data_IF_911642541668
#
_entry.id   IF_911642541668
#
_cell.length_a   1.000
_cell.length_b   1.000
_cell.length_c   1.000
_cell.angle_alpha   90.00
_cell.angle_beta   90.00
_cell.angle_gamma   90.00
#
_symmetry.space_group_name_H-M   'P 1'
#
loop_
_entity.id
_entity.type
_entity.pdbx_description
1 polymer ?
#
# COMPACT_ATOMS: atom_id res chain seq x y z
N UNK A 1 36.80 36.26 -27.00
CA UNK A 1 37.17 35.12 -28.17
C UNK A 1 35.78 34.32 -28.09
N UNK A 2 34.74 34.66 -29.31
CA UNK A 2 33.74 34.16 -29.57
C UNK A 2 33.88 32.53 -30.05
N UNK A 3 32.90 31.44 -29.87
CA UNK A 3 32.91 30.78 -30.73
C UNK A 3 31.32 30.35 -30.52
N UNK A 4 30.60 30.37 -31.43
CA UNK A 4 29.94 29.66 -32.08
C UNK A 4 29.54 28.44 -32.72
N UNK A 5 28.47 27.80 -31.84
CA UNK A 5 28.62 26.26 -32.65
C UNK A 5 26.88 26.28 -32.88
N UNK A 6 27.07 25.61 -34.43
CA UNK A 6 25.43 25.69 -35.09
C UNK A 6 24.30 25.01 -34.18
N UNK A 7 23.03 25.45 -35.12
CA UNK A 7 22.18 24.30 -34.78
C UNK A 7 22.11 22.77 -35.79
N UNK A 8 22.19 22.05 -35.76
CA UNK A 8 21.73 20.86 -36.37
C UNK A 8 20.32 20.30 -35.71
N UNK A 9 19.14 20.71 -37.39
CA UNK A 9 17.79 20.28 -37.33
C UNK A 9 17.91 18.97 -38.05
N UNK A 10 17.80 18.25 -36.74
CA UNK A 10 17.06 16.71 -37.97
C UNK A 10 15.79 16.51 -38.35
N UNK A 11 15.22 16.34 -39.25
CA UNK A 11 13.95 16.71 -39.69
C UNK A 11 13.95 15.17 -40.07
N UNK A 12 13.14 14.13 -38.92
CA UNK A 12 12.36 12.84 -39.34
C UNK A 12 10.96 12.76 -40.06
N UNK A 13 11.20 12.53 -41.20
CA UNK A 13 9.82 12.27 -42.43
C UNK A 13 9.09 11.27 -41.83
N UNK A 14 7.86 11.69 -41.57
CA UNK A 14 6.85 10.33 -41.23
C UNK A 14 6.13 9.78 -42.50
N UNK A 15 6.39 8.47 -42.75
CA UNK A 15 5.65 7.68 -43.79
C UNK A 15 4.45 7.31 -42.99
N UNK A 16 3.63 7.90 -44.12
CA UNK A 16 2.16 7.27 -43.75
C UNK A 16 1.60 6.33 -44.61
N UNK A 17 1.31 5.37 -44.24
CA UNK A 17 0.68 4.07 -45.00
C UNK A 17 -0.23 3.80 -44.40
N UNK A 18 -1.41 4.36 -45.38
CA UNK A 18 -2.78 4.10 -45.65
C UNK A 18 -2.90 2.93 -46.45
N UNK A 19 -3.79 1.72 -45.25
CA UNK A 19 -4.37 0.53 -46.25
C UNK A 19 -6.07 0.51 -45.56
N UNK A 20 -6.32 1.46 -46.69
CA UNK A 20 -8.39 1.08 -46.43
C UNK A 20 -8.56 -0.21 -47.01
N UNK A 21 -9.20 -0.90 -46.11
CA UNK A 21 -9.98 -2.08 -46.46
C UNK A 21 -11.09 -1.86 -45.44
N UNK A 22 -12.22 -1.86 -46.32
CA UNK A 22 -13.86 -1.50 -45.54
C UNK A 22 -14.19 -2.53 -45.41
N UNK A 23 -14.44 -2.85 -43.68
CA UNK A 23 -15.80 -3.79 -43.60
C UNK A 23 -16.59 -3.42 -41.90
N UNK A 24 -17.72 -3.42 -42.14
CA UNK A 24 -18.80 -2.93 -41.36
C UNK A 24 -18.83 -3.08 -39.75
N UNK A 25 -19.75 -2.47 -39.52
CA UNK A 25 -20.31 -2.12 -37.71
C UNK A 25 -19.42 -3.17 -36.51
N UNK A 26 -19.09 -2.34 -36.02
CA UNK A 26 -19.30 -2.53 -34.52
C UNK A 26 -18.75 -1.55 -34.13
N UNK A 27 -19.20 -0.55 -33.40
CA UNK A 27 -18.55 0.91 -32.62
C UNK A 27 -18.83 -0.03 -31.08
N UNK A 28 -17.30 -0.33 -30.97
CA UNK A 28 -17.25 -0.52 -29.45
C UNK A 28 -16.39 0.62 -29.04
N UNK A 29 -16.93 1.51 -28.36
CA UNK A 29 -15.67 2.37 -27.71
C UNK A 29 -15.31 1.91 -26.26
N UNK A 30 -14.14 1.62 -26.76
CA UNK A 30 -13.00 1.32 -25.88
C UNK A 30 -12.39 2.22 -25.27
N UNK A 31 -13.03 2.34 -24.03
CA UNK A 31 -12.57 3.06 -23.15
C UNK A 31 -11.83 2.59 -22.12
N UNK A 32 -10.56 3.21 -23.05
CA UNK A 32 -8.96 2.37 -21.87
C UNK A 32 -9.02 2.86 -20.35
N UNK A 33 -9.96 2.41 -19.51
CA UNK A 33 -9.70 2.58 -18.49
C UNK A 33 -8.19 2.15 -17.82
N UNK A 34 -7.36 2.96 -17.64
CA UNK A 34 -5.60 2.63 -17.15
C UNK A 34 -5.81 2.42 -15.94
N UNK A 35 -6.60 1.00 -15.86
CA UNK A 35 -6.05 0.39 -14.21
C UNK A 35 -5.27 0.48 -13.74
N UNK A 36 -5.25 1.10 -12.62
CA UNK A 36 -4.14 1.21 -12.20
C UNK A 36 -3.49 0.20 -11.08
N UNK A 37 -3.01 -0.56 -11.47
CA UNK A 37 -2.37 -1.91 -10.29
C UNK A 37 -1.83 -1.44 -9.55
N UNK A 38 -2.52 -1.18 -8.28
CA UNK A 38 -2.05 -0.94 -7.09
C UNK A 38 -1.26 -2.51 -6.92
N UNK A 39 0.60 -2.52 -6.67
CA UNK A 39 0.83 -3.38 -6.37
C UNK A 39 0.33 -4.45 -5.20
N UNK A 40 -0.45 -5.35 -5.34
CA UNK A 40 -1.21 -6.24 -4.05
C UNK A 40 0.36 -6.67 -3.54
N UNK A 41 0.41 -6.06 -2.82
CA UNK A 41 1.59 -6.64 -2.01
C UNK A 41 1.08 -8.21 -1.23
N UNK A 42 1.43 -9.19 -1.33
CA UNK A 42 0.70 -10.67 -1.08
C UNK A 42 1.27 -10.98 0.30
N UNK A 43 0.36 -10.19 1.03
CA UNK A 43 0.40 -10.29 2.88
C UNK A 43 0.40 -11.94 2.93
N UNK A 44 -0.02 -12.57 1.99
CA UNK A 44 -0.95 -14.22 2.15
C UNK A 44 1.27 -15.03 2.89
N UNK A 45 1.57 -14.00 3.97
CA UNK A 45 2.94 -14.92 4.32
C UNK A 45 2.85 -14.78 5.92
N UNK A 46 1.83 -13.68 6.35
CA UNK A 46 1.25 -14.02 8.56
C UNK A 46 0.43 -15.70 8.06
N UNK A 47 1.32 -16.33 8.81
CA UNK A 47 0.50 -17.85 8.93
C UNK A 47 -0.78 -17.32 9.99
N UNK A 48 -1.73 -18.40 9.58
CA UNK A 48 -2.92 -17.88 10.68
C UNK A 48 -2.78 -17.94 12.01
N UNK A 49 -2.29 -18.98 12.67
CA UNK A 49 -1.75 -19.17 13.92
C UNK A 49 -1.18 -18.00 14.98
N UNK A 50 -0.46 -16.81 14.23
CA UNK A 50 -0.11 -15.95 14.13
C UNK A 50 -0.96 -14.54 14.29
N UNK A 51 -1.85 -14.55 13.09
CA UNK A 51 -3.00 -13.76 13.44
C UNK A 51 -4.04 -13.99 14.30
N UNK A 52 -4.12 -15.00 14.51
CA UNK A 52 -5.49 -15.31 15.74
C UNK A 52 -4.20 -15.15 17.12
N UNK A 53 -3.04 -14.82 17.37
CA UNK A 53 -2.11 -13.95 18.50
C UNK A 53 -2.95 -12.37 18.63
N UNK A 54 -2.67 -12.11 17.92
CA UNK A 54 -2.79 -11.05 17.31
C UNK A 54 -4.46 -10.15 17.41
N UNK A 55 -5.35 -11.30 17.43
CA UNK A 55 -6.58 -10.66 17.51
C UNK A 55 -6.93 -10.95 19.05
N UNK A 56 -5.86 -11.77 19.87
CA UNK A 56 -6.41 -11.60 21.35
C UNK A 56 -6.03 -10.01 21.70
N UNK A 57 -4.26 -9.86 21.31
CA UNK A 57 -3.99 -8.49 22.06
C UNK A 57 -5.17 -7.32 21.57
N UNK A 58 -5.85 -7.34 20.33
CA UNK A 58 -6.70 -6.44 19.39
C UNK A 58 -8.13 -6.49 20.53
N UNK A 59 -8.53 -7.84 20.68
CA UNK A 59 -9.44 -7.61 21.94
C UNK A 59 -9.17 -7.05 23.37
N UNK A 60 -7.95 -6.72 23.34
CA UNK A 60 -7.45 -6.05 24.94
C UNK A 60 -7.02 -4.67 24.29
N UNK A 61 -6.52 -4.15 23.32
CA UNK A 61 -6.05 -2.83 22.63
C UNK A 61 -7.44 -1.72 22.79
N UNK A 62 -8.23 -2.95 21.80
CA UNK A 62 -9.25 -2.18 21.09
C UNK A 62 -10.54 -1.93 21.22
N UNK A 63 -10.93 -3.54 21.89
CA UNK A 63 -12.13 -4.41 21.90
C UNK A 63 -12.25 -4.36 20.56
N UNK A 64 -11.36 -5.28 19.70
CA UNK A 64 -11.56 -5.84 18.36
C UNK A 64 -12.09 -4.77 17.44
N UNK A 65 -11.71 -3.50 17.52
CA UNK A 65 -11.93 -2.36 16.66
C UNK A 65 -10.87 -2.14 15.67
N UNK A 66 -10.42 -3.10 14.43
CA UNK A 66 -9.86 -3.02 13.21
C UNK A 66 -9.65 -1.74 12.51
N UNK A 67 -10.54 -0.72 12.51
CA UNK A 67 -11.18 0.27 11.87
C UNK A 67 -11.14 1.47 13.08
N UNK A 68 -10.92 1.14 14.50
CA UNK A 68 -10.59 2.69 14.88
C UNK A 68 -9.45 3.78 14.46
N UNK A 69 -9.97 4.86 14.62
CA UNK A 69 -9.70 6.15 14.43
C UNK A 69 -9.12 7.09 15.40
N UNK A 70 -8.33 6.99 15.64
CA UNK A 70 -7.36 7.91 16.94
C UNK A 70 -6.44 8.80 16.36
N UNK A 71 -6.27 10.20 17.10
CA UNK A 71 -5.48 11.03 17.08
C UNK A 71 -3.79 10.50 17.11
N UNK A 72 -3.72 9.77 18.18
CA UNK A 72 -2.00 9.18 17.90
C UNK A 72 -1.90 7.41 18.06
N UNK A 73 -3.35 6.65 17.74
CA UNK A 73 -2.75 5.59 17.51
C UNK A 73 -4.27 5.38 16.66
N UNK A 74 -4.28 4.03 15.95
CA UNK A 74 -5.31 4.00 14.87
C UNK A 74 -5.09 2.51 14.91
N UNK A 75 -6.60 1.52 14.15
CA UNK A 75 -6.57 -0.51 14.33
C UNK A 75 -6.90 -0.62 15.25
N UNK A 76 -6.93 -1.83 14.86
CA UNK A 76 -7.35 -3.06 16.10
C UNK A 76 -6.39 -3.34 16.92
N UNK A 77 -4.70 -2.97 16.67
CA UNK A 77 -3.49 -3.15 17.70
C UNK A 77 -3.39 -2.13 18.32
N UNK A 78 -3.89 -0.57 18.02
CA UNK A 78 -3.72 0.89 18.43
C UNK A 78 -2.19 1.25 18.18
N UNK A 79 -1.49 0.72 17.20
CA UNK A 79 -0.25 1.28 16.55
C UNK A 79 -0.35 2.44 16.74
N UNK A 80 0.73 3.56 16.89
CA UNK A 80 0.70 4.34 16.97
C UNK A 80 1.35 5.68 15.43
N UNK A 81 0.50 6.42 15.19
CA UNK A 81 0.52 6.72 13.49
C UNK A 81 2.18 6.66 13.33
N UNK A 82 3.47 7.23 14.16
CA UNK A 82 4.56 7.27 13.90
C UNK A 82 4.96 5.72 13.78
N UNK A 83 5.10 5.05 14.39
CA UNK A 83 5.24 2.79 14.32
C UNK A 83 4.82 2.60 13.07
N UNK A 84 3.32 3.17 12.91
CA UNK A 84 2.87 2.91 11.15
C UNK A 84 3.64 3.06 10.17
N UNK A 85 4.41 4.27 10.17
CA UNK A 85 4.99 5.39 8.92
C UNK A 85 6.58 4.30 9.16
N UNK A 86 7.02 4.48 10.71
CA UNK A 86 8.41 3.37 10.91
C UNK A 86 9.02 2.34 9.96
N UNK A 87 7.52 1.18 10.70
CA UNK A 87 7.76 -0.07 10.24
C UNK A 87 7.23 -0.14 9.11
N UNK A 88 6.83 0.74 8.05
CA UNK A 88 6.13 0.73 6.46
C UNK A 88 5.22 0.63 6.21
N UNK A 89 4.55 0.56 7.27
CA UNK A 89 2.69 0.53 7.16
C UNK A 89 1.91 1.29 5.81
N UNK A 90 2.52 2.52 5.82
CA UNK A 90 2.31 3.32 4.31
C UNK A 90 2.50 2.62 2.96
N UNK A 91 3.11 1.75 3.02
CA UNK A 91 2.64 0.16 2.09
C UNK A 91 1.51 -0.37 1.94
N UNK A 92 0.58 -0.01 2.69
CA UNK A 92 -0.52 -0.67 2.65
C UNK A 92 -1.71 0.54 2.95
N UNK A 93 -1.40 1.35 3.90
CA UNK A 93 -2.56 1.99 3.58
C UNK A 93 -2.04 3.42 4.30
N UNK A 94 -2.21 4.59 4.30
CA UNK A 94 -2.00 5.80 5.01
C UNK A 94 -2.65 6.15 6.26
N UNK A 95 -3.63 4.88 6.89
CA UNK A 95 -3.62 4.94 8.36
C UNK A 95 -3.81 3.30 8.73
N UNK A 96 -3.27 3.21 9.81
CA UNK A 96 -3.58 1.52 10.26
C UNK A 96 -5.27 1.16 10.04
N UNK A 97 -6.05 2.01 9.80
CA UNK A 97 -7.55 1.70 10.24
C UNK A 97 -7.85 1.46 8.67
N UNK A 98 -7.29 2.22 7.53
CA UNK A 98 -7.43 1.70 6.26
C UNK A 98 -7.41 0.52 5.90
N UNK A 99 -6.10 -0.44 6.66
CA UNK A 99 -5.17 -1.94 6.49
C UNK A 99 -6.33 -2.79 6.47
N UNK A 100 -5.93 -3.82 6.29
CA UNK A 100 -6.71 -5.27 6.23
C UNK A 100 -6.14 -6.04 7.40
N UNK A 101 -6.82 -6.49 8.45
CA UNK A 101 -6.15 -7.30 9.46
C UNK A 101 -5.08 -7.79 9.55
N UNK A 102 -4.63 -8.42 8.17
CA UNK A 102 -3.39 -8.95 7.94
C UNK A 102 -1.89 -8.35 7.94
N UNK A 103 -2.36 -6.72 7.33
CA UNK A 103 -1.82 -5.90 7.08
C UNK A 103 -0.65 -5.34 8.36
N UNK A 104 -1.98 -5.00 9.02
CA UNK A 104 -1.87 -4.55 10.21
C UNK A 104 -0.65 -5.53 11.57
N UNK A 105 -1.23 -6.80 11.36
CA UNK A 105 -0.43 -7.88 12.06
C UNK A 105 0.87 -8.22 11.59
N UNK A 106 1.09 -7.92 10.22
CA UNK A 106 2.41 -7.73 9.67
C UNK A 106 3.43 -6.86 10.06
N UNK A 107 2.82 -5.63 10.44
CA UNK A 107 3.51 -4.27 11.14
C UNK A 107 3.70 -4.59 12.00
N UNK A 108 2.52 -5.05 13.16
CA UNK A 108 2.95 -5.32 14.61
C UNK A 108 3.70 -6.17 14.59
N UNK A 109 3.94 -7.56 13.95
CA UNK A 109 5.05 -8.49 13.69
C UNK A 109 6.12 -7.67 13.96
N UNK A 110 6.42 -7.24 12.72
CA UNK A 110 8.01 -5.79 12.88
C UNK A 110 8.45 -5.51 14.00
N UNK A 111 7.20 -4.99 14.56
CA UNK A 111 7.26 -3.93 15.59
C UNK A 111 7.42 -4.68 16.94
N UNK A 112 7.21 -6.19 16.95
CA UNK A 112 7.61 -6.70 18.29
C UNK A 112 9.04 -7.25 17.95
N UNK A 113 9.42 -7.39 17.03
CA UNK A 113 10.32 -8.31 16.43
C UNK A 113 11.72 -7.46 16.62
N UNK A 114 11.23 -5.97 17.08
CA UNK A 114 12.52 -5.28 17.36
C UNK A 114 12.84 -4.94 18.34
N UNK A 115 11.91 -5.76 19.47
CA UNK A 115 11.90 -5.09 20.72
C UNK A 115 10.99 -4.44 21.58
N UNK A 116 10.66 -3.52 21.21
CA UNK A 116 9.42 -2.80 21.17
C UNK A 116 8.02 -3.35 21.65
N UNK A 117 7.57 -3.35 23.06
CA UNK A 117 6.55 -3.79 23.36
C UNK A 117 5.59 -2.67 24.00
N UNK A 118 4.60 -2.03 23.03
CA UNK A 118 3.87 -0.94 23.64
C UNK A 118 2.92 -1.98 24.98
N UNK A 119 2.97 -0.43 25.75
CA UNK A 119 2.10 -0.73 27.16
C UNK A 119 2.75 -2.16 27.64
N UNK A 120 3.67 -2.32 28.20
CA UNK A 120 4.20 -3.53 28.51
C UNK A 120 3.48 -3.93 30.03
N UNK A 121 2.69 -3.05 30.68
CA UNK A 121 1.77 -3.09 31.72
C UNK A 121 0.30 -3.29 31.51
N UNK A 122 -0.05 -3.07 30.06
CA UNK A 122 -1.49 -3.15 30.04
C UNK A 122 -1.61 -4.22 29.28
N UNK A 123 -2.14 -4.44 27.61
CA UNK A 123 -2.17 -5.45 26.61
C UNK A 123 -0.77 -6.05 26.41
N UNK A 124 0.59 -5.38 25.99
CA UNK A 124 1.61 -6.04 26.04
C UNK A 124 2.07 -6.72 26.70
N UNK A 125 1.24 -7.83 27.36
CA UNK A 125 1.74 -9.24 27.42
C UNK A 125 1.56 -9.97 26.14
N UNK A 126 0.56 -9.52 25.51
CA UNK A 126 0.09 -10.24 23.93
C UNK A 126 1.59 -9.43 22.88
N UNK A 127 2.25 -8.46 23.33
CA UNK A 127 3.10 -8.36 21.94
C UNK A 127 3.92 -9.33 21.73
#
# INVERSE_FOLDING_TARGET
>A
MRRLIALGVLAMSLSIINNASADTNNTVTTTTETKIEIPVVNVGLVPRSIILKWEKVAVCETGYNWTLRGSLYSGGLGITNYNWVAYGGRQFANNEADASIEEQVYIATKINSSGYVPDQYGCGHGW
#
